data_IF_080508807342
#
_entry.id   IF_080508807342
#
_cell.length_a   1.000
_cell.length_b   1.000
_cell.length_c   1.000
_cell.angle_alpha   90.00
_cell.angle_beta   90.00
_cell.angle_gamma   90.00
#
_symmetry.space_group_name_H-M   'P 1'
#
loop_
_entity.id
_entity.type
_entity.pdbx_description
1 polymer ?
#
# COMPACT_ATOMS: atom_id res chain seq x y z
N UNK A 1 40.51 -33.57 -7.98
CA UNK A 1 40.19 -32.18 -8.11
C UNK A 1 39.05 -32.27 -8.20
N UNK A 2 37.75 -32.37 -7.62
CA UNK A 2 36.45 -31.99 -8.06
C UNK A 2 36.00 -30.57 -8.06
N UNK A 3 35.80 -30.38 -9.28
CA UNK A 3 35.14 -29.12 -9.79
C UNK A 3 34.10 -28.47 -9.34
N UNK A 4 33.77 -27.96 -8.23
CA UNK A 4 31.96 -27.84 -8.04
C UNK A 4 31.50 -26.85 -9.02
N UNK A 5 30.75 -26.74 -9.56
CA UNK A 5 30.08 -25.71 -10.51
C UNK A 5 29.16 -25.24 -9.27
N UNK A 6 29.42 -23.53 -9.22
CA UNK A 6 28.68 -22.76 -8.30
C UNK A 6 27.53 -21.89 -9.77
N UNK A 7 26.13 -22.94 -9.44
CA UNK A 7 25.36 -21.73 -10.19
C UNK A 7 24.53 -20.78 -9.68
N UNK A 8 25.74 -19.66 -10.07
CA UNK A 8 24.88 -18.44 -9.35
C UNK A 8 23.36 -17.73 -9.93
N UNK A 9 22.59 -18.28 -9.60
CA UNK A 9 20.89 -17.98 -9.49
C UNK A 9 20.99 -16.01 -9.60
N UNK A 10 20.68 -15.75 -10.69
CA UNK A 10 20.86 -13.82 -10.75
C UNK A 10 19.04 -13.72 -10.23
N UNK A 11 19.01 -13.77 -9.24
CA UNK A 11 17.78 -13.29 -8.77
C UNK A 11 17.20 -11.80 -9.27
N UNK A 12 16.43 -11.41 -10.32
CA UNK A 12 16.40 -10.30 -10.64
C UNK A 12 15.47 -10.07 -9.96
N UNK A 13 15.67 -8.66 -8.97
CA UNK A 13 15.37 -7.98 -8.61
C UNK A 13 14.05 -7.09 -9.21
N UNK A 14 12.89 -7.02 -9.35
CA UNK A 14 11.95 -6.08 -10.19
C UNK A 14 12.29 -4.87 -9.89
N UNK A 15 12.12 -4.25 -10.78
CA UNK A 15 12.53 -2.97 -10.66
C UNK A 15 11.71 -2.05 -10.27
N UNK A 16 12.56 -0.90 -10.11
CA UNK A 16 11.57 0.22 -9.16
C UNK A 16 11.09 0.95 -9.45
N UNK A 17 9.28 1.05 -9.69
CA UNK A 17 8.69 1.69 -10.23
C UNK A 17 9.00 3.53 -9.38
N UNK A 18 9.07 3.56 -8.29
CA UNK A 18 8.87 4.62 -7.29
C UNK A 18 9.07 4.16 -6.01
N UNK A 19 9.63 5.48 -5.24
CA UNK A 19 9.71 5.59 -3.54
C UNK A 19 9.62 6.55 -2.70
N UNK A 20 9.37 6.21 -1.36
CA UNK A 20 9.19 7.64 -1.07
C UNK A 20 9.07 7.36 0.67
N UNK A 21 9.07 8.44 1.68
CA UNK A 21 9.06 7.93 3.19
C UNK A 21 8.13 8.66 3.34
N UNK A 22 7.52 8.60 4.68
CA UNK A 22 5.62 9.27 5.30
C UNK A 22 5.55 8.35 6.24
N UNK A 23 3.99 8.58 5.87
CA UNK A 23 2.95 8.07 7.05
C UNK A 23 1.89 6.99 6.76
N UNK A 24 1.98 5.69 7.43
CA UNK A 24 0.75 5.36 7.02
C UNK A 24 -0.38 5.21 7.65
N UNK A 25 -1.17 5.10 7.10
CA UNK A 25 -3.02 5.75 7.98
C UNK A 25 -3.96 3.97 7.74
N UNK A 26 -4.64 4.17 7.98
CA UNK A 26 -6.19 2.77 7.57
C UNK A 26 -6.79 3.37 7.05
N UNK A 27 -7.84 3.12 6.40
CA UNK A 27 -9.17 3.21 6.03
C UNK A 27 -10.56 1.94 5.80
N UNK A 28 -10.08 1.47 5.98
CA UNK A 28 -10.70 -0.34 5.42
C UNK A 28 -10.58 -1.60 6.13
N UNK A 29 -10.89 -2.41 6.23
CA UNK A 29 -10.36 -3.83 6.60
C UNK A 29 -11.80 -5.02 6.55
N UNK A 30 -10.94 -5.68 5.37
CA UNK A 30 -12.47 -6.48 5.06
C UNK A 30 -12.43 -7.98 5.92
N UNK A 31 -12.06 -8.12 7.04
CA UNK A 31 -11.70 -9.06 8.16
C UNK A 31 -12.17 -8.17 9.82
N UNK A 32 -10.89 -7.72 9.94
CA UNK A 32 -12.13 -6.75 10.87
C UNK A 32 -12.93 -5.50 11.11
N UNK A 33 -14.29 -6.12 10.72
CA UNK A 33 -14.81 -4.51 10.24
C UNK A 33 -15.23 -3.74 11.34
N UNK A 34 -14.95 -3.82 12.87
CA UNK A 34 -15.45 -2.86 13.52
C UNK A 34 -14.07 -2.91 14.61
N UNK A 35 -13.13 -2.04 14.52
CA UNK A 35 -11.83 -1.78 15.03
C UNK A 35 -11.53 -0.63 15.37
N UNK A 36 -10.47 0.10 16.69
CA UNK A 36 -10.07 1.57 16.34
C UNK A 36 -11.62 2.42 16.94
N UNK A 37 -12.47 1.55 17.32
CA UNK A 37 -13.74 2.77 17.57
C UNK A 37 -14.62 3.00 16.02
N UNK A 38 -13.98 2.66 15.16
CA UNK A 38 -14.42 2.89 13.90
C UNK A 38 -15.14 1.78 13.54
N UNK A 39 -16.09 1.75 11.80
CA UNK A 39 -16.89 0.77 11.49
C UNK A 39 -16.44 0.94 9.90
N UNK A 40 -16.20 -0.06 9.44
CA UNK A 40 -15.39 0.09 8.18
C UNK A 40 -16.69 -0.63 6.97
N UNK A 41 -17.52 -0.71 7.66
CA UNK A 41 -18.82 -1.73 6.41
C UNK A 41 -19.16 -0.85 5.24
N UNK A 42 -18.90 0.59 5.47
CA UNK A 42 -19.44 1.54 4.63
C UNK A 42 -18.51 2.05 3.65
N UNK A 43 -16.63 2.06 4.50
CA UNK A 43 -15.80 2.10 3.33
C UNK A 43 -15.18 1.16 2.45
N UNK A 44 -15.62 -0.16 3.04
CA UNK A 44 -15.63 -1.27 1.87
C UNK A 44 -16.32 -1.68 1.28
N UNK A 45 -17.65 -0.49 1.15
CA UNK A 45 -18.46 -0.79 -0.20
C UNK A 45 -17.86 0.37 -1.05
N UNK A 46 -17.04 1.09 -0.67
CA UNK A 46 -16.45 2.29 -2.05
C UNK A 46 -15.67 1.55 -3.09
N UNK A 47 -15.62 1.92 -4.26
CA UNK A 47 -14.71 1.29 -5.40
C UNK A 47 -12.85 1.53 -5.36
N UNK A 48 -12.49 0.49 -5.42
CA UNK A 48 -11.07 0.86 -5.63
C UNK A 48 -10.80 1.88 -6.65
N UNK A 49 -9.46 2.18 -7.18
CA UNK A 49 -8.93 3.52 -7.99
C UNK A 49 -8.18 2.73 -9.02
N UNK A 50 -8.53 1.66 -9.08
CA UNK A 50 -7.50 0.74 -10.08
C UNK A 50 -8.64 0.39 -11.84
N UNK A 51 -9.97 1.22 -11.93
CA UNK A 51 -10.15 1.26 -13.31
C UNK A 51 -10.63 2.35 -13.78
N UNK A 52 -10.73 2.82 -14.97
CA UNK A 52 -11.46 3.71 -15.39
C UNK A 52 -12.60 3.87 -15.38
N UNK A 53 -13.12 2.86 -16.03
CA UNK A 53 -14.60 2.24 -16.44
C UNK A 53 -15.20 1.55 -15.44
N UNK A 54 -14.96 0.23 -14.45
CA UNK A 54 -15.11 -0.80 -14.06
C UNK A 54 -15.53 0.04 -12.44
N UNK A 55 -16.52 -0.57 -11.89
CA UNK A 55 -17.10 -0.30 -10.62
C UNK A 55 -16.47 -1.65 -9.86
N UNK A 56 -15.26 -1.54 -8.87
CA UNK A 56 -15.07 -2.48 -7.92
C UNK A 56 -15.28 -2.25 -6.48
N UNK A 57 -15.49 -2.54 -5.76
CA UNK A 57 -15.58 -2.04 -4.49
C UNK A 57 -14.04 -3.17 -3.89
N UNK A 58 -13.72 -2.15 -2.55
CA UNK A 58 -12.84 -3.14 -1.73
C UNK A 58 -13.05 -4.27 -1.35
N UNK A 59 -14.30 -4.91 -0.60
CA UNK A 59 -14.86 -6.03 -0.64
C UNK A 59 -14.58 -6.99 -1.56
N UNK A 60 -15.01 -6.82 -2.87
CA UNK A 60 -14.87 -7.67 -4.06
C UNK A 60 -13.01 -8.39 -4.38
N UNK A 61 -12.49 -7.02 -3.65
CA UNK A 61 -10.65 -7.45 -3.77
C UNK A 61 -10.31 -8.45 -2.99
N UNK A 62 -11.03 -8.58 -1.46
CA UNK A 62 -10.84 -9.87 -0.66
C UNK A 62 -9.49 -9.99 -0.20
N UNK A 63 -8.58 -8.64 0.31
CA UNK A 63 -7.75 -8.67 0.77
C UNK A 63 -7.18 -7.81 1.52
N UNK A 64 -6.64 -7.83 3.00
CA UNK A 64 -6.08 -6.65 3.70
C UNK A 64 -4.57 -6.28 3.19
N UNK A 65 -4.32 -6.54 2.58
CA UNK A 65 -2.96 -5.85 1.72
C UNK A 65 -3.45 -4.76 0.52
N UNK A 66 -4.12 -4.84 -0.06
CA UNK A 66 -4.57 -3.41 -1.06
C UNK A 66 -3.76 -1.80 0.03
N UNK A 67 -3.37 -1.45 -0.51
CA UNK A 67 -2.80 -0.06 0.10
C UNK A 67 -3.10 0.62 -1.14
N UNK A 68 -3.97 2.37 -0.66
CA UNK A 68 -3.67 3.43 -1.44
C UNK A 68 -2.45 4.57 -1.27
N UNK A 69 -2.49 4.99 -2.57
CA UNK A 69 -1.12 5.47 -2.75
C UNK A 69 -1.58 7.14 -3.02
N UNK A 70 -0.63 7.89 -3.15
CA UNK A 70 -0.72 9.25 -3.83
C UNK A 70 -2.16 9.37 -5.37
N UNK A 71 -3.27 10.09 -4.77
CA UNK A 71 -4.18 9.77 -5.86
C UNK A 71 -3.74 10.30 -7.36
N UNK A 72 -3.44 11.51 -7.34
CA UNK A 72 -2.69 12.07 -8.26
C UNK A 72 -2.02 11.25 -9.18
N UNK A 73 -0.63 10.60 -8.42
CA UNK A 73 0.25 9.68 -9.06
C UNK A 73 -0.41 8.84 -9.93
N UNK A 74 -1.62 8.23 -8.93
CA UNK A 74 -2.28 6.58 -9.19
C UNK A 74 -3.45 7.19 -10.54
N UNK A 75 -4.06 8.29 -10.33
CA UNK A 75 -4.98 8.38 -11.46
C UNK A 75 -4.46 8.79 -12.68
N UNK A 76 -3.16 9.36 -12.69
CA UNK A 76 -2.19 9.96 -13.96
C UNK A 76 -1.74 8.41 -14.86
N UNK A 77 -1.90 7.06 -13.90
CA UNK A 77 -1.01 6.02 -14.43
C UNK A 77 -1.27 4.18 -13.83
N UNK A 78 -2.54 4.36 -14.32
CA UNK A 78 -3.14 3.30 -13.68
C UNK A 78 -2.50 2.11 -13.46
N UNK A 79 -1.77 1.93 -14.95
CA UNK A 79 -1.62 0.50 -15.45
C UNK A 79 0.38 0.36 -14.49
N UNK A 80 0.84 1.19 -14.87
CA UNK A 80 1.79 1.48 -13.65
C UNK A 80 2.06 1.23 -12.42
N UNK A 81 0.80 1.39 -11.89
CA UNK A 81 0.53 1.49 -10.41
C UNK A 81 -0.01 0.16 -9.89
N UNK A 82 -1.70 0.14 -10.72
CA UNK A 82 -2.53 -0.58 -9.80
C UNK A 82 -1.90 -2.09 -10.07
N UNK A 83 -1.93 -2.90 -8.78
CA UNK A 83 -1.78 -4.69 -8.41
C UNK A 83 -0.45 -4.57 -8.55
N UNK A 84 0.72 -3.44 -8.65
CA UNK A 84 2.07 -3.34 -8.23
C UNK A 84 2.50 -3.58 -6.78
N UNK A 85 3.17 -4.55 -6.24
CA UNK A 85 3.73 -4.98 -5.02
C UNK A 85 4.57 -3.58 -4.34
N UNK A 86 4.33 -3.63 -3.35
CA UNK A 86 4.51 -2.14 -2.35
C UNK A 86 5.40 -2.73 -0.95
N UNK A 87 6.94 -2.41 -0.96
CA UNK A 87 7.66 -3.11 -0.08
C UNK A 87 7.40 -1.58 1.03
N UNK A 88 6.98 -2.31 1.78
CA UNK A 88 7.09 -1.35 3.45
C UNK A 88 8.03 -1.35 4.12
N UNK A 89 8.61 -0.22 4.79
CA UNK A 89 10.03 -0.72 5.98
C UNK A 89 9.61 0.34 6.69
N UNK A 90 9.53 -0.53 7.62
CA UNK A 90 9.23 0.35 9.45
C UNK A 90 10.81 -0.15 10.39
N UNK A 91 10.94 1.49 10.76
CA UNK A 91 12.14 1.22 11.85
C UNK A 91 13.22 0.76 11.15
N UNK A 92 13.54 0.72 9.68
CA UNK A 92 14.55 0.15 9.22
C UNK A 92 14.52 -1.45 8.28
N UNK A 93 12.97 -1.84 8.82
CA UNK A 93 12.91 -3.28 8.83
C UNK A 93 12.30 -3.43 7.60
N UNK A 94 12.25 -4.34 7.19
CA UNK A 94 11.89 -4.56 5.56
C UNK A 94 10.39 -5.64 5.83
N UNK A 95 9.44 -4.95 6.07
CA UNK A 95 7.82 -5.71 5.84
C UNK A 95 7.85 -7.37 5.17
N UNK A 96 7.28 -8.22 5.50
CA UNK A 96 7.38 -10.01 4.75
C UNK A 96 6.14 -9.75 4.39
N UNK A 97 4.85 -8.57 4.34
CA UNK A 97 3.85 -8.56 3.79
C UNK A 97 3.39 -8.21 2.07
N UNK A 98 2.55 -9.04 1.66
CA UNK A 98 2.55 -8.80 0.39
C UNK A 98 1.43 -7.70 -0.22
N UNK A 99 2.11 -6.63 0.24
CA UNK A 99 1.16 -5.40 0.07
C UNK A 99 1.09 -5.10 -2.05
N UNK A 100 0.01 -4.48 -2.34
CA UNK A 100 -0.13 -4.02 -3.51
C UNK A 100 -0.97 -2.98 -3.18
N UNK A 101 -0.54 -1.66 -4.72
CA UNK A 101 -1.41 -0.58 -4.95
C UNK A 101 -3.22 -1.11 -5.60
N UNK A 102 -3.99 -0.80 -5.09
CA UNK A 102 -5.09 -0.82 -5.48
C UNK A 102 -5.85 0.32 -5.65
N UNK A 103 -5.52 1.61 -4.86
CA UNK A 103 -6.62 2.68 -4.44
C UNK A 103 -5.55 4.29 -4.38
N UNK A 104 -6.39 4.96 -4.40
CA UNK A 104 -6.32 6.31 -4.78
C UNK A 104 -6.55 7.45 -3.57
N UNK A 105 -5.71 7.54 -2.57
CA UNK A 105 -5.45 8.37 -1.30
C UNK A 105 -4.86 10.12 -1.57
N UNK A 106 -6.14 11.20 -1.55
CA UNK A 106 -6.55 12.44 -1.42
C UNK A 106 -4.80 12.96 -0.59
N UNK A 107 -5.20 12.69 0.83
CA UNK A 107 -4.47 13.53 1.84
C UNK A 107 -2.51 12.88 1.44
N UNK A 108 -2.65 11.67 0.85
CA UNK A 108 -1.32 10.67 0.84
C UNK A 108 -0.39 11.63 0.03
N UNK A 109 -0.70 12.56 -0.90
CA UNK A 109 -0.23 13.19 -1.90
C UNK A 109 -0.22 14.98 -1.48
N UNK A 110 -0.01 15.03 -0.34
CA UNK A 110 0.08 16.70 0.49
C UNK A 110 1.49 16.81 1.26
N UNK A 111 1.56 17.69 1.52
CA UNK A 111 2.90 18.34 2.37
C UNK A 111 3.88 17.79 2.04
N UNK A 112 5.26 17.61 2.78
CA UNK A 112 6.53 17.52 2.56
C UNK A 112 7.24 16.38 3.23
N UNK A 113 7.68 15.52 2.46
CA UNK A 113 8.49 14.59 3.20
C UNK A 113 9.64 14.70 4.72
N UNK A 114 9.98 15.70 4.66
CA UNK A 114 10.55 16.35 5.78
C UNK A 114 9.58 17.14 6.98
N UNK A 115 8.80 17.10 6.63
CA UNK A 115 7.72 17.47 7.30
C UNK A 115 7.18 16.89 7.95
N UNK A 116 6.56 17.07 9.47
CA UNK A 116 5.62 16.51 10.54
C UNK A 116 4.06 15.49 9.75
N UNK A 117 3.83 14.81 10.69
CA UNK A 117 2.74 14.58 10.56
C UNK A 117 1.12 15.55 10.87
N UNK A 118 0.06 15.64 9.74
CA UNK A 118 -0.66 16.41 9.75
C UNK A 118 -1.82 15.25 9.29
N UNK A 119 -3.13 15.74 9.90
CA UNK A 119 -3.96 14.68 10.01
C UNK A 119 -5.03 15.29 8.66
N UNK A 120 -4.85 16.80 7.96
CA UNK A 120 -5.26 16.82 7.03
C UNK A 120 -4.36 16.81 6.06
N UNK A 121 -3.36 15.83 5.64
CA UNK A 121 -2.44 16.34 4.86
C UNK A 121 -1.11 15.68 4.97
N UNK A 122 -0.34 14.64 4.55
CA UNK A 122 0.78 14.14 4.79
C UNK A 122 1.63 13.24 3.39
N UNK A 123 2.95 12.89 2.96
CA UNK A 123 3.12 12.19 2.15
C UNK A 123 3.10 10.43 2.94
N UNK A 124 2.21 9.71 2.02
CA UNK A 124 1.95 8.25 2.87
C UNK A 124 1.57 7.25 1.81
N UNK A 125 0.74 6.59 2.78
CA UNK A 125 0.24 5.38 2.13
C UNK A 125 -0.91 4.91 2.90
N UNK A 126 -2.50 4.33 2.53
CA UNK A 126 -3.06 3.72 3.63
C UNK A 126 -3.61 2.49 3.21
N UNK A 127 -3.81 1.91 4.23
CA UNK A 127 -3.62 0.09 4.67
C UNK A 127 -4.93 -0.10 5.32
N UNK A 128 -5.39 -1.31 5.15
CA UNK A 128 -6.21 -1.65 5.97
C UNK A 128 -5.87 -1.82 7.64
N UNK A 129 -6.53 -1.82 8.45
CA UNK A 129 -6.35 -1.94 9.82
C UNK A 129 -5.68 -2.67 9.78
N UNK A 130 -5.50 -3.64 10.26
CA UNK A 130 -5.04 -5.17 10.21
C UNK A 130 -3.80 -5.13 9.81
N UNK A 131 -3.65 -4.71 8.33
CA UNK A 131 -2.27 -4.87 7.43
C UNK A 131 -1.66 -3.64 8.62
N UNK A 132 -1.75 -2.17 8.84
CA UNK A 132 -1.00 -1.24 9.54
C UNK A 132 -0.99 -1.91 11.12
N UNK A 133 -1.80 -2.53 11.28
CA UNK A 133 -1.37 -2.62 12.69
C UNK A 133 -0.72 -3.99 13.17
N UNK A 134 -0.19 -4.49 12.13
CA UNK A 134 0.58 -5.40 12.05
C UNK A 134 2.31 -4.99 11.62
N UNK A 135 2.02 -3.99 11.50
CA UNK A 135 3.26 -3.15 10.64
C UNK A 135 3.83 -2.01 11.90
N UNK A 136 3.11 -1.49 12.76
CA UNK A 136 3.03 -0.72 14.14
C UNK A 136 1.23 -0.74 15.14
N UNK A 137 1.68 -1.46 16.00
CA UNK A 137 0.91 -1.83 16.90
C UNK A 137 0.22 -0.58 17.64
N UNK A 138 0.64 0.66 17.60
CA UNK A 138 0.63 1.83 18.15
C UNK A 138 -0.95 2.62 16.51
N UNK A 139 -1.22 2.05 15.81
CA UNK A 139 -1.36 3.06 14.87
C UNK A 139 -2.47 3.35 15.36
N UNK A 140 -3.49 2.88 15.86
CA UNK A 140 -4.58 2.57 16.51
C UNK A 140 -4.56 3.98 16.75
N UNK A 141 -3.85 4.21 17.67
CA UNK A 141 -3.74 5.23 19.31
C UNK A 141 -3.38 6.67 19.05
N UNK A 142 -2.36 6.59 17.36
CA UNK A 142 -1.41 7.59 17.22
C UNK A 142 -2.08 8.07 15.94
N UNK A 143 -2.64 7.56 15.07
CA UNK A 143 -3.12 7.44 13.97
C UNK A 143 -2.79 7.63 12.79
N UNK A 144 -1.16 6.80 12.82
CA UNK A 144 -0.57 6.76 11.79
C UNK A 144 0.97 6.07 12.37
N UNK A 145 1.62 5.55 11.44
CA UNK A 145 2.91 5.59 11.94
C UNK A 145 3.97 5.97 10.57
N UNK A 146 5.07 6.03 11.19
CA UNK A 146 6.35 6.73 10.06
C UNK A 146 6.97 5.21 9.44
N UNK A 147 6.83 5.10 8.09
CA UNK A 147 7.34 4.09 7.41
C UNK A 147 7.68 5.35 6.02
N UNK A 148 9.01 4.08 5.21
CA UNK A 148 9.39 4.31 4.03
C UNK A 148 8.69 2.88 2.89
N UNK A 149 8.65 3.87 2.06
CA UNK A 149 8.36 2.25 0.94
C UNK A 149 8.65 2.42 -1.09
N UNK A 150 8.51 0.96 -1.15
CA UNK A 150 9.50 1.05 -3.02
C UNK A 150 8.09 0.25 -3.28
N UNK A 151 7.64 0.96 -4.23
CA UNK A 151 6.88 0.50 -5.33
C UNK A 151 7.74 -0.17 -6.66
N UNK A 152 7.55 -1.15 -6.71
CA UNK A 152 7.93 -2.41 -8.26
C UNK A 152 7.36 -3.30 -9.17
N UNK A 153 8.39 -3.25 -10.35
CA UNK A 153 7.12 -3.68 -11.23
C UNK A 153 6.84 -5.17 -11.05
N UNK A 154 6.44 -5.92 -10.21
CA UNK A 154 6.61 -6.96 -9.82
C UNK A 154 5.25 -6.75 -9.50
N UNK A 155 3.69 -7.83 -10.25
CA UNK A 155 2.53 -7.56 -9.91
C UNK A 155 2.02 -9.03 -8.80
N UNK A 156 1.13 -8.40 -7.88
CA UNK A 156 0.50 -9.65 -7.06
C UNK A 156 -0.82 -9.11 -7.26
N UNK A 157 -1.64 -8.45 -7.97
CA UNK A 157 -3.06 -8.45 -8.12
C UNK A 157 -3.27 -7.62 -9.84
N UNK A 158 -4.39 -8.29 -10.20
CA UNK A 158 -4.67 -8.20 -11.53
C UNK A 158 -5.69 -7.74 -11.83
N UNK A 159 -5.80 -5.96 -12.07
CA UNK A 159 -6.91 -5.09 -12.17
C UNK A 159 -7.42 -5.18 -13.56
N UNK A 160 -8.39 -4.92 -13.84
CA UNK A 160 -8.56 -4.49 -15.52
C UNK A 160 -8.91 -2.54 -15.20
N UNK A 161 -7.61 -2.48 -15.77
CA UNK A 161 -7.52 -0.63 -15.97
C UNK A 161 -8.59 -0.06 -16.74
N UNK A 162 -8.42 -0.76 -18.03
CA UNK A 162 -9.15 -0.21 -19.37
C UNK A 162 -10.44 -1.05 -19.42
#
# INVERSE_FOLDING_TARGET
MKLSLLFATTVSAAALISSGRGYGTYYYDVEQLQACNYDFHKDNQGPVMCSYNDYLPLTAVSSNYLVAMNNTQLRGHLDQYCGKRVVVTVNGVRSPLPFFIGDGCERCGIGHPEGGWNSEGAPGLDFSYTALSELGPQACAAGHIDLSWEIVDENLYHFKTW
#
